data_IF_514911603883
#
_entry.id   IF_514911603883
#
_cell.length_a   1.000
_cell.length_b   1.000
_cell.length_c   1.000
_cell.angle_alpha   90.00
_cell.angle_beta   90.00
_cell.angle_gamma   90.00
#
_symmetry.space_group_name_H-M   'P 1'
#
loop_
_entity.id
_entity.type
_entity.pdbx_description
1 polymer ?
#
# COMPACT_ATOMS: atom_id res chain seq x y z
N UNK A 1 8.01 12.44 -23.65
CA UNK A 1 8.75 12.17 -22.75
C UNK A 1 7.66 11.26 -21.92
N UNK A 2 8.05 10.12 -21.30
CA UNK A 2 7.29 9.46 -20.99
C UNK A 2 6.27 10.28 -19.59
N UNK A 3 6.80 10.82 -18.80
CA UNK A 3 6.06 11.41 -17.75
C UNK A 3 4.78 12.18 -18.12
N UNK A 4 5.15 13.17 -19.67
CA UNK A 4 4.33 14.13 -20.24
C UNK A 4 3.14 13.14 -20.58
N UNK A 5 3.30 12.00 -21.44
CA UNK A 5 1.95 10.86 -21.91
C UNK A 5 1.47 10.05 -20.68
N UNK A 6 2.15 9.79 -19.52
CA UNK A 6 1.19 9.45 -18.00
C UNK A 6 0.60 10.64 -17.61
N UNK A 7 0.95 12.22 -17.81
CA UNK A 7 0.44 13.03 -17.46
C UNK A 7 -1.20 13.00 -18.43
N UNK A 8 -1.12 13.05 -19.54
CA UNK A 8 -2.38 13.43 -20.57
C UNK A 8 -3.24 11.52 -20.17
N UNK A 9 -2.99 10.66 -20.14
CA UNK A 9 -3.30 9.51 -19.43
C UNK A 9 -3.92 10.02 -18.53
N UNK A 10 -3.71 10.59 -17.29
CA UNK A 10 -4.12 10.36 -15.41
C UNK A 10 -5.45 11.73 -16.02
N UNK A 11 -5.40 12.65 -17.22
CA UNK A 11 -6.04 13.60 -17.21
C UNK A 11 -7.00 13.26 -18.22
N UNK A 12 -7.10 12.55 -18.89
CA UNK A 12 -7.80 12.13 -20.10
C UNK A 12 -7.81 13.26 -21.21
N UNK A 13 -6.41 13.52 -21.12
CA UNK A 13 -5.69 14.77 -22.71
C UNK A 13 -5.81 13.92 -23.75
N UNK A 14 -5.80 14.98 -24.78
CA UNK A 14 -5.19 14.44 -26.00
C UNK A 14 -3.78 14.12 -26.31
N UNK A 15 -3.32 12.30 -26.74
CA UNK A 15 -2.37 12.29 -26.90
C UNK A 15 -1.14 12.77 -27.88
N UNK A 16 -1.42 13.81 -28.89
CA UNK A 16 -1.39 14.72 -29.57
C UNK A 16 -1.19 16.04 -29.42
N UNK A 17 -2.00 16.33 -28.28
CA UNK A 17 -1.75 17.86 -27.95
C UNK A 17 -0.56 17.74 -26.18
N UNK A 18 0.39 18.56 -26.74
CA UNK A 18 1.48 19.10 -25.71
C UNK A 18 1.13 19.56 -24.92
N UNK A 19 1.36 19.44 -23.49
CA UNK A 19 1.06 19.83 -21.90
C UNK A 19 1.39 20.95 -22.13
N UNK A 20 0.76 21.82 -21.35
CA UNK A 20 1.21 23.61 -21.15
C UNK A 20 0.91 23.56 -19.62
N UNK A 21 1.98 22.85 -18.69
CA UNK A 21 2.18 22.64 -17.24
C UNK A 21 2.16 23.94 -17.12
N UNK A 22 0.80 24.54 -16.07
CA UNK A 22 0.89 26.07 -15.49
C UNK A 22 1.11 26.00 -14.05
N UNK A 23 1.22 26.98 -13.09
CA UNK A 23 1.51 27.29 -11.71
C UNK A 23 1.97 25.64 -11.46
N UNK A 24 0.89 25.52 -10.10
CA UNK A 24 1.34 24.03 -9.37
C UNK A 24 1.62 23.07 -10.46
N UNK A 25 1.09 22.92 -11.56
CA UNK A 25 1.42 21.40 -12.21
C UNK A 25 2.93 21.79 -12.71
N UNK A 26 3.68 22.63 -12.67
CA UNK A 26 5.25 22.91 -13.07
C UNK A 26 5.86 22.23 -12.07
N UNK A 27 5.36 22.48 -10.43
CA UNK A 27 5.70 21.90 -9.18
C UNK A 27 5.66 20.62 -9.16
N UNK A 28 4.71 20.22 -9.99
CA UNK A 28 4.41 18.72 -9.76
C UNK A 28 4.93 17.59 -10.68
N UNK A 29 5.04 18.33 -12.04
CA UNK A 29 6.07 17.63 -13.34
C UNK A 29 7.45 17.73 -12.91
N UNK A 30 7.44 18.57 -12.15
CA UNK A 30 9.56 18.48 -11.17
C UNK A 30 9.53 17.94 -10.66
N UNK A 31 8.65 17.31 -9.26
CA UNK A 31 8.38 16.55 -8.57
C UNK A 31 8.55 15.42 -9.64
N UNK A 32 7.27 14.72 -9.79
CA UNK A 32 7.30 13.32 -10.44
C UNK A 32 8.50 13.18 -11.21
N UNK A 33 9.10 13.76 -11.76
CA UNK A 33 10.81 13.58 -12.58
C UNK A 33 11.51 13.16 -11.73
N UNK A 34 11.71 14.34 -10.57
CA UNK A 34 12.81 13.94 -9.42
C UNK A 34 12.71 12.84 -8.91
N UNK A 35 11.31 12.32 -8.41
CA UNK A 35 11.10 10.75 -7.82
C UNK A 35 11.11 9.62 -9.15
N UNK A 36 10.97 9.82 -9.96
CA UNK A 36 10.85 8.90 -11.12
C UNK A 36 12.57 8.57 -11.11
N UNK A 37 13.25 9.63 -11.42
CA UNK A 37 14.66 9.33 -11.80
C UNK A 37 15.20 8.70 -9.80
N UNK A 38 14.77 9.43 -9.09
CA UNK A 38 14.97 8.32 -7.65
C UNK A 38 14.81 6.75 -7.73
N UNK A 39 13.81 6.24 -8.16
CA UNK A 39 13.25 5.32 -8.58
C UNK A 39 13.90 4.73 -9.04
N UNK A 40 14.44 5.12 -10.36
CA UNK A 40 15.44 4.51 -11.15
C UNK A 40 16.70 4.71 -10.74
N UNK A 41 17.73 5.26 -9.72
CA UNK A 41 18.73 5.05 -9.29
C UNK A 41 18.89 4.06 -8.14
N UNK A 42 17.65 3.78 -7.22
CA UNK A 42 17.80 2.67 -6.47
C UNK A 42 17.58 1.45 -6.92
N UNK A 43 17.14 1.70 -8.18
CA UNK A 43 16.41 0.11 -8.69
C UNK A 43 17.84 0.10 -9.02
N UNK A 44 18.76 0.66 -10.09
CA UNK A 44 20.34 0.55 -10.71
C UNK A 44 21.05 -0.27 -9.60
N UNK A 45 21.27 0.60 -7.78
CA UNK A 45 21.70 0.00 -7.11
C UNK A 45 21.26 -1.31 -6.75
N UNK A 46 19.96 -1.91 -6.67
CA UNK A 46 19.11 -2.96 -6.54
C UNK A 46 19.71 -4.03 -7.84
N UNK A 47 19.85 -3.48 -8.53
CA UNK A 47 19.90 -4.85 -10.08
C UNK A 47 21.10 -6.18 -9.43
N UNK A 48 20.86 -7.02 -10.34
CA UNK A 48 19.97 -7.44 -11.30
C UNK A 48 18.57 -7.94 -10.25
N UNK A 49 17.37 -7.41 -10.95
CA UNK A 49 16.40 -8.04 -10.37
C UNK A 49 15.41 -8.37 -11.42
N UNK A 50 14.52 -8.77 -11.43
CA UNK A 50 13.34 -9.02 -12.65
C UNK A 50 12.16 -8.15 -11.71
N UNK A 51 11.27 -7.56 -12.66
CA UNK A 51 9.72 -7.07 -12.15
C UNK A 51 8.48 -8.49 -12.69
N UNK A 52 8.06 -9.30 -11.70
CA UNK A 52 7.01 -9.93 -11.75
C UNK A 52 5.76 -9.33 -12.30
N UNK A 53 5.14 -8.23 -11.80
CA UNK A 53 4.32 -7.54 -11.70
C UNK A 53 4.51 -5.69 -11.78
N UNK A 54 3.82 -5.04 -12.48
CA UNK A 54 3.37 -3.96 -12.58
C UNK A 54 2.08 -3.28 -12.16
N UNK A 55 1.27 -2.84 -11.14
CA UNK A 55 -0.15 -2.15 -11.58
C UNK A 55 -0.98 -3.02 -11.60
N UNK A 56 -1.19 -3.83 -11.48
CA UNK A 56 -1.66 -5.52 -11.70
C UNK A 56 -3.45 -5.01 -11.10
N UNK A 57 -4.24 -4.66 -11.52
CA UNK A 57 -5.53 -4.02 -10.95
C UNK A 57 -6.29 -5.19 -10.51
N UNK A 58 -6.31 -6.46 -10.91
CA UNK A 58 -6.75 -7.68 -10.47
C UNK A 58 -6.70 -8.49 -9.42
N UNK A 59 -5.88 -8.25 -9.05
CA UNK A 59 -5.46 -9.70 -7.88
C UNK A 59 -6.16 -9.35 -6.85
N UNK A 60 -6.33 -10.58 -7.12
CA UNK A 60 -7.38 -10.83 -5.96
C UNK A 60 -7.41 -12.27 -5.67
N UNK A 61 -8.17 -12.71 -4.32
CA UNK A 61 -8.05 -14.21 -3.64
C UNK A 61 -9.43 -14.40 -2.92
N UNK A 62 -10.18 -15.41 -3.25
CA UNK A 62 -11.27 -16.04 -2.17
C UNK A 62 -11.12 -15.85 -1.27
N UNK A 63 -11.76 -15.41 -0.45
CA UNK A 63 -11.88 -15.65 1.48
C UNK A 63 -13.08 -16.30 2.20
N UNK A 64 -12.93 -16.95 2.37
CA UNK A 64 -14.09 -17.70 3.36
C UNK A 64 -13.63 -17.10 4.76
N UNK A 65 -15.21 -16.13 5.76
CA UNK A 65 -15.13 -15.32 6.69
C UNK A 65 -15.87 -16.04 7.26
N UNK A 66 -16.69 -17.46 6.68
CA UNK A 66 -17.47 -17.98 7.92
C UNK A 66 -18.22 -19.24 6.83
N UNK A 67 -18.54 -20.07 7.72
CA UNK A 67 -19.31 -20.91 6.43
C UNK A 67 -20.27 -20.51 5.61
N UNK A 68 -20.73 -18.91 5.71
CA UNK A 68 -22.11 -18.84 5.05
C UNK A 68 -21.60 -17.89 3.91
N UNK A 69 -20.64 -17.32 4.23
CA UNK A 69 -19.73 -15.45 3.66
C UNK A 69 -18.41 -16.44 2.85
N UNK A 70 -18.37 -15.97 1.74
CA UNK A 70 -16.81 -15.98 0.90
C UNK A 70 -17.33 -14.41 0.32
N UNK A 71 -16.01 -13.75 -0.09
CA UNK A 71 -16.10 -12.76 0.41
C UNK A 71 -14.79 -12.50 -1.69
N UNK A 72 -14.35 -11.62 -1.87
CA UNK A 72 -13.28 -11.51 -2.94
C UNK A 72 -12.65 -10.33 -1.90
N UNK A 73 -11.32 -10.78 -2.05
CA UNK A 73 -9.99 -9.60 -1.24
C UNK A 73 -8.94 -9.39 -2.33
N UNK A 74 -8.87 -8.17 -2.66
CA UNK A 74 -8.04 -7.85 -3.47
C UNK A 74 -7.70 -6.57 -3.43
N UNK A 75 -6.79 -6.12 -4.61
CA UNK A 75 -6.41 -4.65 -4.85
C UNK A 75 -5.37 -4.48 -6.12
N UNK A 76 -5.00 -3.14 -6.04
CA UNK A 76 -4.08 -2.92 -6.82
C UNK A 76 -2.33 -2.94 -6.13
N UNK A 77 -1.87 -3.64 -6.66
CA UNK A 77 -0.24 -3.85 -5.83
C UNK A 77 0.67 -2.96 -7.13
N UNK A 78 1.04 -1.83 -6.61
CA UNK A 78 2.20 -1.05 -7.47
C UNK A 78 2.91 -1.66 -8.11
N UNK A 79 4.13 -2.71 -7.29
CA UNK A 79 4.92 -3.36 -7.90
C UNK A 79 4.98 -4.33 -7.39
N UNK A 80 5.38 -5.80 -7.78
CA UNK A 80 6.28 -6.50 -7.44
C UNK A 80 7.88 -6.82 -7.77
N UNK A 81 8.83 -7.31 -7.64
CA UNK A 81 9.86 -8.03 -7.97
C UNK A 81 10.72 -8.80 -7.20
N UNK A 82 11.59 -9.73 -7.92
CA UNK A 82 12.32 -10.50 -7.45
C UNK A 82 13.30 -10.41 -7.82
N UNK A 83 14.28 -10.83 -6.84
CA UNK A 83 15.93 -11.05 -6.80
C UNK A 83 16.25 -12.26 -5.87
N UNK A 84 16.50 -13.28 -6.79
CA UNK A 84 17.04 -14.86 -6.18
C UNK A 84 15.59 -15.15 -5.66
N UNK A 85 15.56 -15.39 -3.85
CA UNK A 85 14.93 -15.97 -3.00
C UNK A 85 13.88 -14.93 -2.45
N UNK A 86 14.14 -13.40 -2.96
CA UNK A 86 13.38 -12.76 -2.38
C UNK A 86 12.63 -11.73 -3.23
N UNK A 87 11.11 -11.52 -2.79
CA UNK A 87 9.83 -10.93 -3.93
C UNK A 87 9.93 -9.58 -2.72
N UNK A 88 9.81 -8.66 -3.10
CA UNK A 88 9.59 -7.60 -2.93
C UNK A 88 8.51 -6.92 -3.20
N UNK A 89 7.34 -6.74 -2.87
CA UNK A 89 5.93 -6.05 -2.49
C UNK A 89 6.40 -4.44 -2.20
N UNK A 90 6.39 -3.98 -3.08
CA UNK A 90 6.25 -2.43 -2.71
C UNK A 90 5.07 -2.02 -3.11
N UNK A 91 4.88 -0.55 -2.56
CA UNK A 91 3.73 -0.03 -2.13
C UNK A 91 4.19 2.11 -2.41
N UNK A 92 4.58 2.78 -3.64
CA UNK A 92 4.69 4.15 -3.59
C UNK A 92 3.91 5.06 -2.94
N UNK A 93 4.48 5.68 -1.82
CA UNK A 93 3.94 6.87 -1.09
C UNK A 93 4.43 7.95 -1.42
N UNK A 94 3.37 8.98 -1.82
CA UNK A 94 3.43 10.65 -1.98
C UNK A 94 3.76 11.29 -0.17
N UNK A 95 3.40 10.55 0.25
CA UNK A 95 3.82 11.08 1.84
C UNK A 95 4.87 10.40 2.82
N UNK A 96 4.51 11.31 3.88
CA UNK A 96 5.65 11.06 5.06
C UNK A 96 5.31 9.23 5.93
N UNK A 97 4.68 8.49 4.98
CA UNK A 97 4.03 7.36 5.88
C UNK A 97 5.17 6.59 7.01
N UNK A 98 4.74 5.69 8.14
CA UNK A 98 6.00 5.39 8.68
C UNK A 98 6.54 4.11 7.81
N UNK A 99 7.57 3.23 7.99
CA UNK A 99 7.65 1.69 7.76
C UNK A 99 7.79 1.05 8.80
N UNK A 100 7.27 1.78 9.78
CA UNK A 100 7.59 0.38 11.09
C UNK A 100 5.92 0.51 11.90
N UNK A 101 5.67 0.02 12.62
CA UNK A 101 4.60 -1.38 13.27
C UNK A 101 4.93 -1.45 15.03
N UNK A 102 4.04 -1.10 15.81
CA UNK A 102 4.27 -1.95 17.18
C UNK A 102 4.06 -3.56 17.33
N UNK A 103 2.64 -3.71 16.70
CA UNK A 103 2.20 -5.15 16.18
C UNK A 103 1.24 -5.56 14.90
N UNK A 104 0.92 -6.95 14.84
CA UNK A 104 -0.11 -6.70 13.93
C UNK A 104 -1.23 -6.28 14.55
N UNK A 105 -1.66 -6.34 15.55
CA UNK A 105 -2.89 -6.04 16.82
C UNK A 105 -2.74 -4.34 16.24
N UNK A 106 -1.58 -3.72 16.48
CA UNK A 106 -1.67 -2.16 16.17
C UNK A 106 -2.11 -1.43 14.92
N UNK A 107 -2.05 -2.76 13.90
CA UNK A 107 -2.69 -2.11 12.40
C UNK A 107 -4.24 -2.32 12.33
N UNK A 108 -4.57 -2.85 13.45
CA UNK A 108 -6.31 -3.06 12.89
C UNK A 108 -7.12 -2.00 14.30
N UNK A 109 -6.20 -1.58 15.36
CA UNK A 109 -6.95 -0.73 16.49
C UNK A 109 -7.41 0.26 15.80
N UNK A 110 -8.64 1.09 15.45
CA UNK A 110 -9.25 2.18 15.24
C UNK A 110 -9.69 2.86 16.17
N UNK A 111 -9.19 2.94 17.12
CA UNK A 111 -9.04 3.96 17.97
C UNK A 111 -8.02 4.46 18.33
N UNK A 112 -6.40 4.00 17.42
CA UNK A 112 -5.15 4.65 17.54
C UNK A 112 -5.34 5.40 16.32
N UNK A 113 -4.77 6.92 16.81
CA UNK A 113 -4.54 7.74 15.83
C UNK A 113 -2.98 7.42 14.73
N UNK A 114 -2.38 6.61 15.16
CA UNK A 114 -1.05 6.51 15.17
C UNK A 114 -1.15 5.34 14.65
N UNK A 115 -2.34 4.35 13.89
CA UNK A 115 -2.57 3.16 12.98
C UNK A 115 -1.91 3.64 12.17
N UNK A 116 -0.48 2.64 12.02
CA UNK A 116 -0.07 2.50 10.62
C UNK A 116 -0.40 2.32 9.30
N UNK A 117 -1.57 3.09 8.53
CA UNK A 117 -2.85 2.69 7.19
C UNK A 117 -1.77 1.84 6.48
N UNK A 118 -0.26 2.27 5.98
CA UNK A 118 0.63 2.32 4.93
C UNK A 118 1.28 1.15 5.14
N UNK A 119 1.45 0.79 6.36
CA UNK A 119 2.04 -0.90 7.10
C UNK A 119 1.09 -2.27 6.43
N UNK A 120 -0.12 -1.32 7.04
CA UNK A 120 -1.18 -2.21 6.85
C UNK A 120 -1.66 -3.23 5.53
N UNK A 121 -1.31 -1.87 4.43
CA UNK A 121 -1.58 -2.26 2.89
C UNK A 121 -0.37 -2.94 2.99
N UNK A 122 0.79 -2.72 3.20
CA UNK A 122 2.11 -3.13 2.59
C UNK A 122 2.14 -4.58 2.95
N UNK A 123 1.24 -4.93 3.97
CA UNK A 123 1.02 -6.29 4.77
C UNK A 123 -0.51 -6.93 4.06
N UNK A 124 -1.43 -6.33 3.66
CA UNK A 124 -2.50 -7.05 3.21
C UNK A 124 -1.95 -7.59 1.97
N UNK A 125 -1.26 -6.35 1.01
CA UNK A 125 -1.04 -6.88 -0.41
C UNK A 125 0.18 -7.90 -0.05
N UNK A 126 1.01 -8.53 0.68
CA UNK A 126 1.72 -9.87 1.09
C UNK A 126 0.92 -10.98 1.30
N UNK A 127 -0.05 -10.46 1.86
CA UNK A 127 -0.97 -11.52 2.31
C UNK A 127 -1.50 -12.28 1.06
N UNK A 128 -2.49 -11.11 0.67
CA UNK A 128 -2.88 -11.36 -1.17
C UNK A 128 -2.04 -12.11 -1.84
N UNK A 129 -1.02 -11.89 -2.16
CA UNK A 129 0.64 -12.59 -2.73
C UNK A 129 0.86 -13.70 -2.53
N UNK A 130 1.09 -14.12 -1.12
CA UNK A 130 1.09 -15.35 -0.71
C UNK A 130 -0.42 -16.77 -0.81
N UNK A 131 -1.70 -15.88 -0.82
CA UNK A 131 -2.62 -16.58 -1.66
C UNK A 131 -2.37 -16.77 -2.36
N UNK A 132 -2.27 -16.18 -3.57
CA UNK A 132 -2.50 -16.18 -4.63
C UNK A 132 -0.99 -17.13 -5.68
N UNK A 133 -0.26 -16.84 -5.50
CA UNK A 133 1.60 -17.36 -5.71
C UNK A 133 2.45 -17.60 -4.53
N UNK A 134 1.99 -17.82 -3.12
CA UNK A 134 2.84 -18.50 -2.04
C UNK A 134 3.61 -19.55 -2.71
N UNK A 135 4.86 -19.11 -2.35
CA UNK A 135 5.76 -20.19 -2.74
C UNK A 135 6.93 -20.40 -1.13
N UNK A 136 6.84 -21.26 -0.36
CA UNK A 136 7.77 -21.83 0.51
C UNK A 136 9.49 -21.47 0.24
N UNK A 137 9.70 -21.93 -0.76
CA UNK A 137 11.05 -21.17 -1.12
C UNK A 137 11.59 -19.82 -1.64
N UNK A 138 10.40 -18.64 -1.32
CA UNK A 138 10.50 -17.68 -1.33
C UNK A 138 10.11 -16.82 -0.04
N UNK A 139 11.12 -15.27 0.19
CA UNK A 139 10.84 -14.53 1.31
C UNK A 139 10.14 -13.50 0.66
N UNK A 140 8.97 -13.10 1.25
CA UNK A 140 8.38 -11.95 0.97
C UNK A 140 8.84 -10.81 2.00
N UNK A 141 9.19 -9.97 0.83
CA UNK A 141 9.48 -8.55 1.85
C UNK A 141 8.39 -7.40 1.32
N UNK A 142 7.73 -6.81 2.05
CA UNK A 142 6.85 -5.42 1.72
C UNK A 142 7.68 -4.07 2.29
N UNK A 143 7.41 -3.64 1.11
CA UNK A 143 8.21 -1.73 1.48
C UNK A 143 7.30 -1.00 1.19
N UNK A 144 7.37 -0.11 1.67
CA UNK A 144 6.87 1.42 1.54
C UNK A 144 8.13 2.30 0.51
N UNK A 145 8.37 2.70 -0.64
CA UNK A 145 8.84 3.54 -1.10
C UNK A 145 8.23 4.97 -1.15
N UNK A 146 8.43 6.46 0.17
CA UNK A 146 8.04 7.28 0.29
C UNK A 146 8.47 8.51 -0.59
N UNK A 147 7.81 9.65 -0.44
CA UNK A 147 8.67 10.61 -0.48
C UNK A 147 9.82 11.00 -0.10
N UNK A 148 9.86 11.10 1.37
CA UNK A 148 10.75 11.42 2.42
C UNK A 148 11.91 10.40 2.26
N UNK A 149 11.88 8.89 2.10
CA UNK A 149 13.11 7.94 1.88
C UNK A 149 13.81 7.85 0.63
N UNK A 150 13.04 8.01 -0.44
CA UNK A 150 13.83 8.35 -1.25
C UNK A 150 14.95 9.07 -1.84
N UNK A 151 14.70 10.55 -0.86
CA UNK A 151 15.71 11.50 -1.25
C UNK A 151 16.48 10.90 -0.22
N UNK A 152 16.83 9.75 0.52
CA UNK A 152 17.16 9.63 1.93
C UNK A 152 18.24 8.36 0.92
N UNK A 153 19.83 8.92 1.19
CA UNK A 153 20.89 7.46 0.99
C UNK A 153 20.56 6.49 1.73
N UNK A 154 20.54 6.75 3.14
CA UNK A 154 20.40 6.00 3.79
C UNK A 154 19.03 4.82 3.94
N UNK A 155 17.99 5.27 3.36
CA UNK A 155 17.01 4.37 3.45
C UNK A 155 17.12 2.87 2.73
N UNK A 156 16.75 2.32 4.12
CA UNK A 156 16.45 0.57 3.47
C UNK A 156 15.71 0.36 3.92
N UNK A 157 15.15 -0.41 2.41
CA UNK A 157 13.28 -0.85 1.70
C UNK A 157 13.18 -1.85 2.87
N UNK A 158 11.96 -1.65 2.88
CA UNK A 158 11.24 -2.52 4.12
C UNK A 158 10.19 -1.90 4.90
N UNK A 159 9.66 -2.95 5.54
CA UNK A 159 9.12 -2.66 6.80
C UNK A 159 9.36 -2.87 8.08
N UNK A 160 9.51 -2.45 9.07
CA UNK A 160 9.89 -2.18 10.85
C UNK A 160 9.29 -2.71 11.65
N UNK A 161 9.24 -4.05 12.31
CA UNK A 161 8.66 -4.34 13.68
C UNK A 161 9.33 -3.99 14.35
N UNK A 162 8.69 -2.92 15.45
CA UNK A 162 9.16 -2.45 16.38
C UNK A 162 10.91 -2.05 16.46
N UNK A 163 11.26 -1.66 15.45
CA UNK A 163 12.35 -1.08 15.46
C UNK A 163 13.19 -2.40 14.56
N UNK A 164 12.69 -3.50 14.22
CA UNK A 164 13.72 -4.29 13.58
C UNK A 164 13.17 -4.61 11.84
N UNK A 165 14.20 -4.85 11.24
CA UNK A 165 13.96 -5.20 9.63
C UNK A 165 12.87 -5.92 9.67
N UNK A 166 12.16 -6.06 8.66
CA UNK A 166 11.54 -7.42 8.10
C UNK A 166 11.69 -7.90 6.85
N UNK A 167 12.74 -9.24 7.13
CA UNK A 167 13.00 -10.15 5.96
C UNK A 167 12.49 -10.74 5.21
N UNK A 168 11.32 -11.69 6.03
CA UNK A 168 10.64 -12.14 5.53
C UNK A 168 8.98 -11.47 6.21
N UNK A 169 8.25 -11.48 5.40
CA UNK A 169 6.66 -11.47 6.50
C UNK A 169 5.47 -12.37 6.63
N UNK A 170 6.14 -13.64 5.93
CA UNK A 170 4.94 -14.62 6.20
C UNK A 170 5.07 -14.99 7.82
N UNK A 171 6.06 -14.89 8.35
CA UNK A 171 5.37 -15.68 9.82
C UNK A 171 4.10 -14.70 10.71
N UNK A 172 4.16 -13.23 9.88
CA UNK A 172 3.67 -12.33 10.51
C UNK A 172 2.00 -12.61 10.03
N UNK A 173 1.97 -13.44 8.43
CA UNK A 173 0.90 -13.50 7.64
C UNK A 173 -0.66 -14.38 9.10
N UNK A 174 0.00 -15.61 9.21
CA UNK A 174 -1.57 -16.46 10.13
C UNK A 174 -1.77 -15.00 11.37
N UNK A 175 -1.00 -13.97 12.11
CA UNK A 175 -1.43 -13.19 13.07
C UNK A 175 -2.67 -12.48 12.22
N UNK A 176 -1.95 -11.82 11.46
CA UNK A 176 -2.51 -10.62 10.25
C UNK A 176 -4.35 -11.21 9.46
N UNK A 177 -3.94 -12.39 9.30
CA UNK A 177 -5.43 -13.18 8.80
C UNK A 177 -6.34 -13.36 10.00
N UNK A 178 -5.65 -14.22 11.20
CA UNK A 178 -7.04 -13.90 12.29
C UNK A 178 -7.75 -12.74 12.53
N UNK A 179 -6.46 -11.55 12.67
CA UNK A 179 -7.11 -10.13 12.92
C UNK A 179 -8.27 -9.60 11.50
N UNK A 180 -7.67 -10.22 10.36
CA UNK A 180 -8.76 -9.69 9.63
C UNK A 180 -9.55 -10.77 8.89
N UNK A 181 -9.97 -11.53 9.83
CA UNK A 181 -11.29 -12.18 10.09
C UNK A 181 -11.94 -11.70 10.84
N UNK A 182 -11.37 -11.69 12.10
CA UNK A 182 -12.13 -10.50 13.21
C UNK A 182 -12.89 -9.77 12.40
N UNK A 183 -11.78 -8.73 11.85
CA UNK A 183 -12.53 -7.09 11.33
C UNK A 183 -13.64 -7.64 10.48
N UNK A 184 -13.60 -8.78 9.44
CA UNK A 184 -14.59 -8.95 8.69
C UNK A 184 -15.83 -9.31 8.90
N UNK A 185 -15.25 -10.29 10.11
CA UNK A 185 -16.72 -11.14 11.00
C UNK A 185 -17.83 -9.36 11.19
N UNK A 186 -16.81 -8.89 12.08
CA UNK A 186 -17.75 -7.88 12.72
C UNK A 186 -18.15 -6.36 11.66
N UNK A 187 -17.40 -6.17 10.11
CA UNK A 187 -18.09 -5.48 9.27
C UNK A 187 -19.65 -6.14 8.62
N UNK A 188 -19.44 -7.56 8.73
CA UNK A 188 -20.58 -8.33 7.78
C UNK A 188 -21.84 -8.78 9.24
N UNK A 189 -21.69 -8.57 10.18
CA UNK A 189 -22.37 -8.92 11.51
C UNK A 189 -23.88 -8.13 11.13
N UNK A 190 -25.10 -8.60 10.89
CA UNK A 190 -25.75 -7.60 11.03
C UNK A 190 -26.67 -7.11 12.15
N UNK A 191 -26.25 -7.67 13.03
CA UNK A 191 -26.91 -7.42 14.48
C UNK A 191 -25.75 -6.13 15.40
N UNK A 192 -24.94 -5.73 14.71
CA UNK A 192 -23.79 -4.85 14.80
C UNK A 192 -23.93 -3.50 13.79
N UNK A 193 -24.78 -2.72 14.68
CA UNK A 193 -24.78 -1.18 13.91
C UNK A 193 -22.94 -0.64 13.61
N UNK A 194 -23.26 0.24 12.49
CA UNK A 194 -22.28 1.16 12.12
C UNK A 194 -22.28 2.34 12.85
N UNK A 195 -20.96 2.47 13.85
CA UNK A 195 -21.36 3.79 14.46
C UNK A 195 -20.12 4.98 14.31
N UNK A 196 -20.50 6.29 14.52
CA UNK A 196 -20.05 7.13 14.11
C UNK A 196 -18.42 7.54 14.95
N UNK A 197 -17.40 7.83 14.72
CA UNK A 197 -16.41 7.18 15.01
C UNK A 197 -16.23 8.73 16.53
N UNK A 198 -15.53 8.25 17.43
CA UNK A 198 -15.91 9.39 18.78
C UNK A 198 -14.85 10.49 17.88
N UNK A 199 -13.87 10.52 16.98
CA UNK A 199 -12.80 11.08 16.54
C UNK A 199 -13.19 12.48 16.11
N UNK A 200 -13.82 13.52 16.83
CA UNK A 200 -13.93 14.92 16.51
C UNK A 200 -13.23 15.45 14.76
N UNK A 201 -11.94 14.97 15.12
CA UNK A 201 -10.86 15.68 13.90
C UNK A 201 -10.81 15.02 12.63
N UNK A 202 -11.33 14.09 12.76
CA UNK A 202 -11.80 13.05 11.53
C UNK A 202 -13.03 13.54 10.82
N UNK A 203 -14.00 14.08 11.46
CA UNK A 203 -15.18 14.50 10.99
C UNK A 203 -15.19 16.25 10.56
N UNK A 204 -14.10 17.26 10.56
CA UNK A 204 -13.90 18.42 9.60
C UNK A 204 -14.14 17.97 8.46
N UNK A 205 -12.99 16.86 8.25
CA UNK A 205 -12.94 16.40 6.38
C UNK A 205 -13.44 15.51 6.05
N UNK A 206 -14.58 14.96 6.73
CA UNK A 206 -15.35 14.08 5.95
C UNK A 206 -16.13 14.37 4.73
N UNK A 207 -16.40 13.75 4.13
CA UNK A 207 -17.20 13.41 2.62
C UNK A 207 -18.81 13.36 3.49
N UNK A 208 -18.81 12.84 4.10
CA UNK A 208 -20.24 12.09 4.51
C UNK A 208 -20.84 13.09 6.07
N UNK A 209 -19.90 14.37 6.31
CA UNK A 209 -20.54 15.11 7.46
C UNK A 209 -22.05 16.04 7.65
N UNK A 210 -22.39 16.06 6.20
CA UNK A 210 -23.95 17.14 5.58
C UNK A 210 -24.76 15.47 6.33
N UNK A 211 -24.42 14.33 6.09
CA UNK A 211 -25.61 13.43 6.31
C UNK A 211 -25.42 12.46 7.53
N UNK A 212 -23.82 13.00 8.29
CA UNK A 212 -23.46 11.94 9.44
C UNK A 212 -24.77 12.11 10.34
N UNK A 213 -25.50 13.42 10.63
CA UNK A 213 -26.42 13.57 11.76
C UNK A 213 -25.53 13.41 13.04
N UNK A 214 -24.25 14.24 13.12
CA UNK A 214 -23.63 14.74 14.37
C UNK A 214 -23.47 16.34 14.16
#
# INVERSE_FOLDING_TARGET
MLVERAYRKHFNLNDKKKVEYQGQQLVVNEMVKKMADHVLRKDELYAPFFIDMLEQEDFKTSFPINEKLTILLGGKIDRVDRKEDVVRIIDYKTGKDENSFSSITSLFDRDDDKRNKAAFQALFYSWVYDRVKGNSNVKLQPGLINRKEIFNDQFEYGLNLKGESIQDVKYLLPEFENSLVVLLTELFDPKQPFDQTAKVRTCEYCAYKEICAR
#
